data_IF_319975585269
#
_entry.id   IF_319975585269
#
_cell.length_a   1.000
_cell.length_b   1.000
_cell.length_c   1.000
_cell.angle_alpha   90.00
_cell.angle_beta   90.00
_cell.angle_gamma   90.00
#
_symmetry.space_group_name_H-M   'P 1'
#
loop_
_entity.id
_entity.type
_entity.pdbx_description
1 polymer ?
#
# COMPACT_ATOMS: atom_id res chain seq x y z
N UNK A 1 2.82 -7.83 0.66
CA UNK A 1 2.86 -6.34 0.09
C UNK A 1 4.29 -6.15 0.19
N UNK A 2 4.44 -5.45 -1.04
CA UNK A 2 5.67 -4.70 -1.80
C UNK A 2 5.25 -3.30 -2.05
N UNK A 3 6.26 -2.62 -0.99
CA UNK A 3 6.59 -1.26 -1.32
C UNK A 3 7.64 -0.49 -1.25
N UNK A 4 7.87 0.24 -2.82
CA UNK A 4 8.93 1.08 -3.00
C UNK A 4 8.77 2.61 -3.41
N UNK A 5 9.94 2.98 -1.92
CA UNK A 5 9.12 4.30 -2.05
C UNK A 5 10.45 4.98 -2.80
N UNK A 6 10.35 6.57 -3.82
CA UNK A 6 11.15 7.42 -4.66
C UNK A 6 11.93 8.00 -3.64
N UNK A 7 13.42 7.80 -3.53
CA UNK A 7 14.37 8.64 -3.11
C UNK A 7 14.32 10.19 -3.73
N UNK A 8 14.56 10.67 -5.10
CA UNK A 8 13.55 11.56 -5.81
C UNK A 8 12.36 12.46 -5.39
N UNK A 9 11.71 11.29 -5.05
CA UNK A 9 10.36 11.90 -4.64
C UNK A 9 10.40 12.24 -3.27
N UNK A 10 10.99 12.33 -2.61
CA UNK A 10 11.30 12.26 -1.19
C UNK A 10 11.84 13.17 -0.92
N UNK A 11 13.14 13.76 -1.96
CA UNK A 11 13.70 14.66 -1.79
C UNK A 11 13.02 16.52 -2.28
N UNK A 12 11.84 16.01 -3.22
CA UNK A 12 11.64 16.83 -4.05
C UNK A 12 10.60 17.39 -2.90
N UNK A 13 9.85 16.45 -2.12
CA UNK A 13 9.00 16.66 -1.13
C UNK A 13 9.46 17.05 0.44
N UNK A 14 10.41 17.13 0.60
CA UNK A 14 11.43 17.25 1.69
C UNK A 14 10.99 16.21 3.05
N UNK A 15 10.74 15.17 2.58
CA UNK A 15 10.70 13.93 3.24
C UNK A 15 11.63 12.92 3.53
N UNK A 16 11.99 12.67 5.10
CA UNK A 16 12.76 11.78 5.31
C UNK A 16 12.39 10.07 4.83
N UNK A 17 13.10 9.48 3.89
CA UNK A 17 13.00 8.47 3.32
C UNK A 17 13.05 6.79 4.15
N UNK A 18 13.77 7.20 5.59
CA UNK A 18 14.07 6.39 6.40
C UNK A 18 13.32 6.26 7.20
N UNK A 19 12.86 7.39 7.75
CA UNK A 19 11.26 7.62 8.67
C UNK A 19 9.80 7.02 8.03
N UNK A 20 9.87 7.06 6.53
CA UNK A 20 8.93 6.38 5.77
C UNK A 20 8.94 5.12 6.11
N UNK A 21 10.16 4.28 6.25
CA UNK A 21 10.25 3.07 6.34
C UNK A 21 10.03 2.61 7.28
N UNK A 22 10.28 3.40 8.02
CA UNK A 22 10.34 2.86 10.05
C UNK A 22 9.10 2.98 10.50
N UNK A 23 7.92 3.73 9.94
CA UNK A 23 6.78 4.08 10.05
C UNK A 23 5.84 2.61 9.46
N UNK A 24 6.22 2.09 8.20
CA UNK A 24 5.79 1.29 7.84
C UNK A 24 5.95 -0.42 8.68
N UNK A 25 7.38 -0.53 8.47
CA UNK A 25 7.59 -1.33 9.88
C UNK A 25 7.58 -1.73 10.94
N UNK A 26 7.13 -0.56 11.42
CA UNK A 26 6.54 -0.26 12.87
C UNK A 26 5.07 -0.74 12.88
N UNK A 27 4.40 -0.34 11.72
CA UNK A 27 2.87 -1.11 12.06
C UNK A 27 3.29 -2.72 11.61
N UNK A 28 3.48 -3.05 10.85
CA UNK A 28 3.34 -4.50 10.40
C UNK A 28 4.33 -5.47 11.46
N UNK A 29 5.39 -5.05 11.88
CA UNK A 29 5.98 -5.23 13.12
C UNK A 29 5.53 -5.30 14.46
N UNK A 30 3.95 -4.56 14.91
CA UNK A 30 3.53 -4.18 15.84
C UNK A 30 2.71 -5.49 15.97
N UNK A 31 2.03 -5.74 14.75
CA UNK A 31 1.10 -6.53 14.34
C UNK A 31 1.11 -8.27 14.33
N UNK A 32 2.82 -8.42 13.84
CA UNK A 32 3.60 -9.57 14.12
C UNK A 32 3.51 -9.94 12.73
N UNK A 33 3.91 -9.41 11.80
CA UNK A 33 4.03 -9.60 10.28
C UNK A 33 5.42 -9.65 10.47
N UNK A 34 5.93 -10.92 9.14
CA UNK A 34 7.38 -10.76 9.12
C UNK A 34 7.93 -9.71 7.79
N UNK A 35 8.59 -9.03 8.65
CA UNK A 35 9.89 -7.92 7.84
C UNK A 35 10.61 -9.11 6.82
N UNK A 36 10.52 -9.17 5.42
CA UNK A 36 11.57 -9.73 4.56
C UNK A 36 12.53 -8.69 4.44
N UNK A 37 12.34 -7.87 4.17
CA UNK A 37 13.47 -6.59 3.74
C UNK A 37 12.55 -4.88 3.69
N UNK A 38 13.13 -4.51 3.57
CA UNK A 38 12.66 -2.89 3.91
C UNK A 38 11.66 -2.84 2.77
N UNK A 39 10.27 -2.48 3.03
CA UNK A 39 9.56 -2.51 2.19
C UNK A 39 8.88 -3.58 1.60
N UNK A 40 9.32 -4.95 2.17
CA UNK A 40 8.63 -6.52 1.81
C UNK A 40 8.13 -6.78 2.89
N UNK A 41 6.68 -7.21 2.91
CA UNK A 41 6.68 -7.70 4.01
C UNK A 41 5.64 -9.06 3.77
N UNK A 42 5.98 -10.05 4.47
CA UNK A 42 4.91 -11.33 4.45
C UNK A 42 4.53 -11.53 5.23
N UNK A 43 2.78 -12.07 4.90
CA UNK A 43 1.89 -12.50 5.94
C UNK A 43 1.02 -13.96 5.98
N UNK A 44 0.73 -14.18 6.51
CA UNK A 44 0.06 -15.42 6.04
C UNK A 44 -1.72 -15.05 6.10
N UNK A 45 -2.37 -16.39 6.28
CA UNK A 45 -3.98 -15.83 6.14
C UNK A 45 -4.74 -15.01 7.10
N UNK A 46 -3.84 -15.76 8.64
CA UNK A 46 -4.35 -14.71 9.81
C UNK A 46 -4.27 -13.13 9.56
N UNK A 47 -3.50 -12.47 8.73
CA UNK A 47 -2.85 -11.29 8.82
C UNK A 47 -3.25 -10.54 7.40
N UNK A 48 -4.27 -10.94 6.66
CA UNK A 48 -5.31 -10.53 5.89
C UNK A 48 -5.80 -9.49 6.48
N UNK A 49 -6.41 -8.85 7.66
CA UNK A 49 -6.76 -7.78 7.84
C UNK A 49 -5.85 -6.86 8.13
N UNK A 50 -4.80 -6.99 8.80
CA UNK A 50 -3.61 -5.58 8.90
C UNK A 50 -3.22 -5.76 7.52
N UNK A 51 -2.66 -6.53 6.43
CA UNK A 51 -2.66 -5.73 4.95
C UNK A 51 -4.01 -4.90 4.73
N UNK A 52 -5.08 -5.09 4.24
CA UNK A 52 -6.39 -4.67 4.63
C UNK A 52 -5.91 -3.48 5.07
N UNK A 53 -6.14 -2.85 5.66
CA UNK A 53 -6.48 -1.66 6.65
C UNK A 53 -4.84 -1.21 6.69
N UNK A 54 -3.81 -1.68 5.90
CA UNK A 54 -2.87 -1.05 5.58
C UNK A 54 -3.41 -0.31 4.09
N UNK A 55 -3.75 -1.01 3.40
CA UNK A 55 -4.03 -0.73 1.97
C UNK A 55 -5.22 0.52 2.01
N UNK A 56 -5.78 0.31 3.05
CA UNK A 56 -6.87 1.99 3.12
C UNK A 56 -5.98 2.99 4.04
N UNK A 57 -5.65 2.35 4.88
CA UNK A 57 -4.84 3.84 5.35
C UNK A 57 -3.57 4.53 5.06
N UNK A 58 -2.67 3.77 4.55
CA UNK A 58 -1.48 4.53 3.75
C UNK A 58 -1.51 5.86 2.78
N UNK A 59 -2.83 5.28 2.01
CA UNK A 59 -2.88 6.75 1.25
C UNK A 59 -3.37 7.49 1.54
N UNK A 60 -3.96 6.89 3.39
CA UNK A 60 -4.71 8.70 3.94
C UNK A 60 -3.52 9.33 4.56
N UNK A 61 -2.30 8.87 5.02
CA UNK A 61 -1.01 9.35 5.48
C UNK A 61 -0.76 10.58 4.62
N UNK A 62 -0.41 11.91 5.33
CA UNK A 62 0.49 12.73 4.18
C UNK A 62 1.38 12.46 3.52
N UNK A 63 2.13 11.50 3.32
CA UNK A 63 3.26 11.35 2.97
C UNK A 63 3.76 10.63 1.73
N UNK A 64 2.55 9.72 2.52
CA UNK A 64 2.79 8.06 0.94
C UNK A 64 2.48 8.47 -0.26
N UNK A 65 1.76 8.93 -0.48
CA UNK A 65 1.33 8.85 -1.91
C UNK A 65 2.57 10.32 -2.83
N UNK A 66 3.26 10.89 -2.06
CA UNK A 66 4.14 11.65 -2.60
C UNK A 66 5.09 11.27 -2.43
N UNK A 67 5.45 9.88 -1.52
CA UNK A 67 7.19 9.29 -2.12
C UNK A 67 6.78 8.07 -2.49
N UNK A 68 5.27 7.06 -2.73
CA UNK A 68 5.78 5.94 -3.23
C UNK A 68 5.81 5.99 -4.55
N UNK A 69 6.89 4.73 -5.04
CA UNK A 69 7.01 4.82 -6.45
C UNK A 69 6.00 3.08 -7.22
N UNK A 70 5.79 2.50 -6.23
CA UNK A 70 5.29 0.78 -6.61
C UNK A 70 4.50 0.46 -5.69
N UNK A 71 3.68 -0.10 -5.45
CA UNK A 71 3.15 -0.67 -4.64
C UNK A 71 2.31 -1.83 -4.72
N UNK A 72 2.54 -3.27 -4.39
CA UNK A 72 1.79 -4.39 -4.89
C UNK A 72 1.68 -5.36 -3.82
N UNK A 73 0.26 -5.55 -3.75
CA UNK A 73 -0.12 -6.86 -2.90
C UNK A 73 -0.30 -8.25 -3.45
N UNK A 74 0.24 -9.18 -3.09
CA UNK A 74 -0.08 -10.29 -3.86
C UNK A 74 -0.37 -11.59 -2.61
N UNK A 75 -1.58 -12.10 -3.20
CA UNK A 75 -2.28 -13.14 -2.60
C UNK A 75 -2.56 -14.60 -3.03
N UNK A 76 -1.55 -15.47 -2.23
CA UNK A 76 -1.59 -16.76 -2.48
C UNK A 76 -3.51 -17.42 -2.41
N UNK A 77 -3.09 -18.94 -3.62
CA UNK A 77 -4.68 -19.05 -3.00
C UNK A 77 -4.49 -20.27 -1.76
N UNK A 78 -6.27 -20.59 -1.73
CA UNK A 78 -6.57 -21.95 -0.57
C UNK A 78 -5.49 -22.75 -1.00
N UNK A 79 -5.04 -23.04 -2.14
CA UNK A 79 -4.08 -24.33 -2.19
C UNK A 79 -3.19 -24.67 -2.89
N UNK A 80 -2.08 -25.67 -3.00
CA UNK A 80 -1.20 -25.45 -3.91
C UNK A 80 -1.07 -25.84 -5.57
N UNK A 81 -2.29 -25.93 -5.62
CA UNK A 81 -2.90 -25.49 -7.28
C UNK A 81 -3.13 -23.93 -7.56
N UNK A 82 -3.59 -23.19 -6.69
CA UNK A 82 -4.23 -22.11 -6.52
C UNK A 82 -2.65 -21.08 -7.56
N UNK A 83 -3.39 -20.47 -8.38
CA UNK A 83 -2.07 -19.45 -8.65
C UNK A 83 -2.39 -18.22 -7.67
N UNK A 84 -0.99 -17.42 -7.29
CA UNK A 84 -0.50 -16.48 -7.12
C UNK A 84 -0.93 -15.28 -7.70
N UNK A 85 -1.03 -14.51 -7.01
CA UNK A 85 -2.04 -13.08 -8.02
C UNK A 85 -1.59 -12.02 -7.04
N UNK A 86 -0.75 -11.16 -8.07
CA UNK A 86 0.29 -9.91 -7.60
C UNK A 86 -1.05 -8.51 -7.77
N UNK A 87 -1.23 -7.78 -7.60
CA UNK A 87 -1.88 -6.78 -8.04
C UNK A 87 -1.17 -5.34 -7.51
N UNK A 88 -1.30 -4.34 -8.95
CA UNK A 88 -0.58 -2.86 -8.36
C UNK A 88 -1.71 -2.38 -7.66
N UNK A 89 -1.57 -2.01 -6.36
CA UNK A 89 -2.17 -1.28 -5.59
C UNK A 89 -2.82 0.20 -5.45
N UNK A 90 -1.44 0.68 -6.27
CA UNK A 90 -1.27 2.10 -6.48
C UNK A 90 -1.97 2.73 -7.49
N UNK A 91 -2.46 1.53 -8.57
CA UNK A 91 -3.22 1.56 -9.81
C UNK A 91 -4.62 1.42 -9.46
N UNK A 92 -5.09 0.38 -8.45
CA UNK A 92 -5.92 0.45 -8.13
C UNK A 92 -6.57 1.67 -7.20
N UNK A 93 -5.56 2.06 -6.06
CA UNK A 93 -6.59 3.14 -5.53
C UNK A 93 -6.76 4.43 -6.16
N UNK A 94 -5.93 4.60 -7.32
CA UNK A 94 -6.48 6.02 -8.70
C UNK A 94 -7.31 5.60 -9.34
N UNK A 95 -8.05 4.44 -9.65
CA UNK A 95 -8.61 4.09 -10.64
C UNK A 95 -9.66 4.01 -9.59
N UNK A 96 -10.05 3.26 -8.22
CA UNK A 96 -11.33 3.84 -7.29
C UNK A 96 -11.62 5.35 -7.18
N UNK A 97 -10.79 6.10 -6.83
CA UNK A 97 -10.55 7.17 -6.39
C UNK A 97 -11.38 8.33 -7.83
N UNK A 98 -10.64 7.97 -8.72
CA UNK A 98 -11.30 8.85 -9.72
C UNK A 98 -12.75 8.44 -10.56
N UNK A 99 -13.31 6.85 -10.14
CA UNK A 99 -14.46 6.56 -10.05
C UNK A 99 -15.22 7.13 -9.18
N UNK A 100 -15.02 7.65 -7.75
CA UNK A 100 -15.77 7.98 -6.86
C UNK A 100 -15.74 9.92 -7.06
N UNK A 101 -14.75 10.38 -7.74
CA UNK A 101 -14.63 11.43 -7.97
C UNK A 101 -15.49 12.03 -8.80
N UNK A 102 -15.54 11.26 -9.88
CA UNK A 102 -17.09 11.01 -11.22
C UNK A 102 -18.54 10.89 -10.66
N UNK A 103 -18.58 9.56 -9.68
CA UNK A 103 -19.90 9.80 -8.98
C UNK A 103 -20.52 11.02 -8.34
N UNK A 104 -19.55 11.67 -7.76
CA UNK A 104 -19.72 12.32 -6.84
C UNK A 104 -20.22 13.98 -7.76
N UNK A 105 -19.20 13.93 -8.63
CA UNK A 105 -19.51 15.03 -9.46
C UNK A 105 -21.08 14.78 -10.57
N UNK A 106 -21.28 13.85 -10.62
CA UNK A 106 -22.67 13.42 -11.16
C UNK A 106 -23.85 13.68 -10.23
N UNK A 107 -23.76 13.23 -8.97
CA UNK A 107 -24.84 13.67 -7.80
C UNK A 107 -24.97 15.14 -7.79
N UNK A 108 -23.82 15.79 -7.52
CA UNK A 108 -23.84 17.61 -7.76
C UNK A 108 -24.05 17.98 -8.95
N UNK A 109 -24.63 17.32 -9.94
CA UNK A 109 -25.23 18.01 -11.07
C UNK A 109 -23.78 18.79 -12.11
N UNK A 110 -22.72 18.56 -11.66
CA UNK A 110 -21.72 19.12 -12.52
C UNK A 110 -20.93 18.25 -13.67
#
# INVERSE_FOLDING_TARGET
MEIYLSEEKAKKNNINLNECYQKIDKYFKSRGVEIVSEGIYKGVRKDFETFAIAQGSLPDTKWFLKVVDQWYISYFGDGPESPEYRSDALDSYYRITKQTDEYIRKQKGY
#
